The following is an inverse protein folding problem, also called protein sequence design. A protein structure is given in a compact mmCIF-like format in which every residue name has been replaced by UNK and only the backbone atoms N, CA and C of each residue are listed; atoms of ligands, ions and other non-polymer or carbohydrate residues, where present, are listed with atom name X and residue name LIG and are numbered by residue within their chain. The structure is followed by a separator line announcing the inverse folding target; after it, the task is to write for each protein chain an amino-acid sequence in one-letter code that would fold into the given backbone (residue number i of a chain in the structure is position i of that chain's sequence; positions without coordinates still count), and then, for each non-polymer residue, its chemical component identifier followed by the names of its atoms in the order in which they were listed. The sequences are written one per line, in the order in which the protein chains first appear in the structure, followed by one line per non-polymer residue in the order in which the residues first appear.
data_IF_553930000399
#
_entry.id   IF_553930000399
#
_cell.length_a   1.000
_cell.length_b   1.000
_cell.length_c   1.000
_cell.angle_alpha   90.00
_cell.angle_beta   90.00
_cell.angle_gamma   90.00
#
_symmetry.space_group_name_H-M   'P 1'
#
loop_
_entity.id
_entity.type
_entity.pdbx_description
1 polymer ?
#
# COMPACT_ATOMS: atom_id res chain seq x y z
N UNK A 1 -36.20 -4.34 13.12
CA UNK A 1 -34.79 -4.38 12.98
C UNK A 1 -33.62 -5.26 13.10
N UNK A 2 -33.78 -6.79 13.59
CA UNK A 2 -33.04 -7.16 13.67
C UNK A 2 -32.36 -7.87 11.67
N UNK A 3 -33.67 -7.51 10.87
CA UNK A 3 -33.24 -7.75 9.95
C UNK A 3 -32.24 -6.54 9.07
N UNK A 4 -32.44 -5.53 9.62
CA UNK A 4 -31.59 -4.21 9.59
C UNK A 4 -29.47 -4.60 9.44
N UNK A 5 -29.90 -5.68 11.14
CA UNK A 5 -28.43 -6.28 11.15
C UNK A 5 -27.95 -7.32 9.96
N UNK A 6 -28.72 -8.09 9.92
CA UNK A 6 -28.68 -8.88 8.82
C UNK A 6 -28.45 -8.37 7.76
N UNK A 7 -28.93 -7.43 6.96
CA UNK A 7 -29.09 -6.86 6.11
C UNK A 7 -26.90 -6.19 6.22
N UNK A 8 -26.93 -6.05 7.39
CA UNK A 8 -25.45 -5.11 6.91
C UNK A 8 -24.70 -5.76 7.02
N UNK A 9 -24.85 -7.22 7.64
CA UNK A 9 -23.26 -8.02 7.57
C UNK A 9 -23.35 -8.78 6.34
N UNK A 10 -24.40 -9.02 5.36
CA UNK A 10 -24.41 -8.83 4.02
C UNK A 10 -23.53 -8.45 3.63
N UNK A 11 -24.30 -6.70 3.75
CA UNK A 11 -23.64 -5.97 2.42
C UNK A 11 -21.89 -5.59 2.98
N UNK A 12 -21.26 -6.18 4.48
CA UNK A 12 -20.17 -6.32 5.02
C UNK A 12 -19.61 -7.29 3.78
N UNK A 13 -19.67 -7.36 3.48
CA UNK A 13 -19.48 -8.65 2.11
C UNK A 13 -19.35 -7.77 1.17
N UNK A 14 -20.29 -7.41 0.36
CA UNK A 14 -20.19 -6.17 -0.32
C UNK A 14 -19.38 -5.33 -0.51
N UNK A 15 -19.63 -4.67 1.07
CA UNK A 15 -19.00 -3.29 1.35
C UNK A 15 -17.19 -3.36 1.49
N UNK A 16 -16.52 -5.16 1.80
CA UNK A 16 -15.53 -5.31 1.66
C UNK A 16 -14.51 -4.91 0.22
N UNK A 17 -15.71 -5.47 -0.89
CA UNK A 17 -15.34 -5.29 -2.29
C UNK A 17 -15.58 -4.37 -2.31
N UNK A 18 -16.30 -3.08 -2.43
CA UNK A 18 -16.10 -1.32 -2.35
C UNK A 18 -15.32 -1.19 -1.74
N UNK A 19 -15.14 -1.33 -0.71
CA UNK A 19 -14.08 -1.17 0.49
C UNK A 19 -12.68 -1.22 -0.23
N UNK A 20 -12.37 -2.24 -1.10
CA UNK A 20 -10.91 -2.38 -1.78
C UNK A 20 -10.69 -1.51 -2.59
N UNK A 21 -12.45 -1.53 -3.22
CA UNK A 21 -12.02 -0.62 -4.55
C UNK A 21 -11.71 1.19 -4.41
N UNK A 22 -12.20 1.78 -3.01
CA UNK A 22 -11.97 2.64 -2.90
C UNK A 22 -10.49 3.00 -2.20
N UNK A 23 -9.91 1.94 -1.92
CA UNK A 23 -8.79 1.76 -1.03
C UNK A 23 -7.82 1.85 -2.22
N UNK A 24 -8.35 1.76 -3.29
CA UNK A 24 -7.38 1.13 -4.46
C UNK A 24 -7.72 3.04 -4.96
N UNK A 25 -8.36 3.15 -4.90
CA UNK A 25 -8.37 4.79 -5.64
C UNK A 25 -7.90 5.68 -4.90
N UNK A 26 -8.06 5.46 -3.60
CA UNK A 26 -7.41 6.48 -2.64
C UNK A 26 -5.61 6.16 -2.83
N UNK A 27 -5.58 5.13 -3.30
CA UNK A 27 -3.94 5.13 -3.02
C UNK A 27 -3.12 5.83 -4.49
N UNK A 28 -3.99 5.88 -5.81
CA UNK A 28 -3.50 6.19 -6.50
C UNK A 28 -4.01 7.90 -6.80
N UNK A 29 -4.47 8.10 -6.19
CA UNK A 29 -4.70 9.86 -5.51
C UNK A 29 -3.40 10.04 -4.85
N UNK A 30 -3.10 9.35 -4.03
CA UNK A 30 -2.17 9.49 -2.79
C UNK A 30 -0.56 9.61 -3.69
N UNK A 31 -0.80 8.64 -4.90
CA UNK A 31 0.92 8.66 -5.28
C UNK A 31 1.62 9.12 -5.95
N UNK A 32 0.69 10.44 -6.81
CA UNK A 32 1.05 11.51 -7.54
C UNK A 32 1.29 12.48 -6.20
N UNK A 33 0.77 12.23 -4.82
CA UNK A 33 1.39 13.89 -4.01
C UNK A 33 2.32 13.69 -2.67
N UNK A 34 2.57 12.03 -3.08
CA UNK A 34 4.07 11.75 -2.05
C UNK A 34 5.18 12.50 -2.28
N UNK A 35 5.18 13.24 -3.56
CA UNK A 35 6.66 13.61 -3.19
C UNK A 35 6.26 14.80 -2.46
N UNK A 36 5.12 15.53 -2.47
CA UNK A 36 4.88 16.75 -1.82
C UNK A 36 4.53 16.41 -0.37
N UNK A 37 4.20 15.58 0.04
CA UNK A 37 4.20 15.24 2.02
C UNK A 37 5.17 14.48 2.63
N UNK A 38 5.46 15.36 3.29
CA UNK A 38 6.53 14.89 4.52
C UNK A 38 6.13 14.31 5.66
N UNK A 39 6.41 12.97 5.41
CA UNK A 39 6.16 11.66 6.22
C UNK A 39 7.72 10.61 6.53
N UNK A 40 7.78 10.65 7.22
CA UNK A 40 9.11 9.96 7.73
C UNK A 40 9.43 8.51 7.02
N UNK A 41 10.71 8.40 6.24
CA UNK A 41 10.81 7.18 5.59
C UNK A 41 10.23 6.12 5.67
N UNK A 42 10.33 5.61 7.12
CA UNK A 42 9.69 4.14 7.77
C UNK A 42 8.09 4.36 7.05
N UNK A 43 7.23 5.34 7.38
CA UNK A 43 6.27 5.80 7.19
C UNK A 43 5.64 5.85 5.62
N UNK A 44 6.66 6.66 4.89
CA UNK A 44 6.31 6.99 3.47
C UNK A 44 6.66 5.26 3.00
N UNK A 45 7.40 4.04 3.39
CA UNK A 45 7.64 2.98 2.52
C UNK A 45 6.83 2.42 2.81
N UNK A 46 5.47 2.51 3.95
CA UNK A 46 4.57 1.28 3.84
C UNK A 46 3.72 1.90 3.50
N UNK A 47 3.72 3.51 3.03
CA UNK A 47 2.70 3.71 1.98
C UNK A 47 3.05 3.00 0.73
N UNK A 48 3.84 2.79 0.08
CA UNK A 48 4.24 2.79 -1.08
C UNK A 48 4.29 1.03 -0.83
N UNK A 49 4.47 0.01 0.24
CA UNK A 49 4.36 -0.86 0.29
C UNK A 49 2.51 -1.49 -0.20
N UNK A 50 2.25 -0.35 0.72
CA UNK A 50 0.32 -1.17 0.21
C UNK A 50 -0.09 -0.50 -1.06
N UNK A 51 0.70 0.85 -1.83
CA UNK A 51 0.15 0.98 -3.00
C UNK A 51 0.95 -0.22 -3.85
N UNK A 52 2.19 -0.88 -3.64
CA UNK A 52 2.68 -2.20 -4.31
C UNK A 52 1.18 -3.15 -4.17
N UNK A 53 1.10 -3.65 -2.76
CA UNK A 53 0.02 -4.99 -2.84
C UNK A 53 -1.14 -4.60 -3.20
N UNK A 54 -1.56 -3.32 -3.34
CA UNK A 54 -2.69 -3.30 -3.99
C UNK A 54 -3.23 -2.63 -5.11
N UNK A 55 -1.94 -1.93 -6.27
CA UNK A 55 -2.11 -1.75 -7.55
C UNK A 55 -0.85 -2.62 -8.10
N UNK A 56 -0.29 -3.08 -7.92
CA UNK A 56 1.13 -3.79 -8.30
C UNK A 56 1.19 -3.33 -9.67
N UNK A 57 1.87 -1.62 -9.41
CA UNK A 57 2.19 -1.07 -10.35
C UNK A 57 3.66 -0.88 -10.53
N UNK A 58 4.18 -0.46 -11.04
CA UNK A 58 5.94 -1.13 -11.51
C UNK A 58 6.05 0.41 -11.08
N UNK A 59 5.63 1.22 -11.16
CA UNK A 59 6.22 2.96 -11.37
C UNK A 59 6.22 3.20 -9.72
N UNK A 60 5.64 2.23 -8.83
CA UNK A 60 5.81 2.65 -7.17
C UNK A 60 7.04 2.27 -6.91
N UNK A 61 7.60 1.06 -7.64
CA UNK A 61 9.04 0.16 -6.86
C UNK A 61 10.17 1.60 -6.49
N UNK A 62 10.22 2.33 -7.52
CA UNK A 62 11.72 3.40 -7.57
C UNK A 62 11.34 4.20 -6.27
N UNK A 63 10.12 4.65 -6.18
CA UNK A 63 9.92 5.97 -5.09
C UNK A 63 9.84 4.89 -3.58
N UNK A 64 9.58 3.96 -3.63
CA UNK A 64 9.86 2.71 -2.53
C UNK A 64 11.04 2.59 -1.94
N UNK A 65 11.76 2.40 -3.46
CA UNK A 65 13.10 1.91 -3.12
C UNK A 65 14.04 3.43 -2.08
N UNK A 66 13.54 4.59 -2.57
CA UNK A 66 14.56 5.31 -2.36
C UNK A 66 13.84 5.87 -0.73
N UNK A 67 12.44 5.33 -0.53
CA UNK A 67 12.21 5.64 0.77
C UNK A 67 12.87 4.44 1.61
N UNK A 68 12.56 3.56 1.53
CA UNK A 68 13.46 2.29 2.32
C UNK A 68 14.79 2.70 2.54
N UNK A 69 15.72 3.01 1.69
CA UNK A 69 17.42 3.49 1.74
C UNK A 69 17.45 4.59 2.71
N UNK A 70 16.76 5.61 2.97
CA UNK A 70 16.31 6.35 4.16
C UNK A 70 16.40 6.17 5.56
N UNK A 71 15.54 5.18 5.48
CA UNK A 71 15.19 4.10 7.07
C UNK A 71 17.05 3.66 7.43
N UNK A 72 16.44 4.78 8.96
CA UNK A 72 17.69 4.95 9.32
C UNK A 72 17.62 3.33 10.52
N UNK A 73 17.00 2.64 10.99
CA UNK A 73 16.97 1.56 11.75
C UNK A 73 17.34 0.32 10.52
N UNK A 74 18.40 -0.37 11.00
CA UNK A 74 18.94 -1.47 9.72
C UNK A 74 18.09 -2.43 9.60
N UNK A 75 17.46 -2.67 11.09
CA UNK A 75 16.49 -3.84 10.48
C UNK A 75 15.10 -3.86 9.65
N UNK A 76 14.81 -2.45 9.71
CA UNK A 76 13.46 -2.35 9.19
C UNK A 76 14.08 -2.13 7.62
N UNK A 77 15.13 -1.19 7.77
CA UNK A 77 15.62 -1.21 5.87
C UNK A 77 15.78 -2.36 5.80
N UNK A 78 15.97 -3.58 5.87
CA UNK A 78 16.46 -4.64 5.66
C UNK A 78 15.29 -5.36 5.15
N UNK A 79 14.49 -5.36 5.83
CA UNK A 79 12.93 -6.08 5.57
C UNK A 79 11.87 -5.25 4.62
N UNK A 80 12.42 -3.82 4.64
CA UNK A 80 12.08 -3.26 3.53
C UNK A 80 12.49 -3.32 2.06
N UNK A 81 13.72 -3.42 2.48
CA UNK A 81 14.18 -3.83 0.83
C UNK A 81 14.12 -5.32 0.54
N UNK A 82 13.86 -5.82 1.55
CA UNK A 82 13.82 -7.62 1.22
C UNK A 82 12.31 -7.45 0.48
N UNK A 83 11.18 -6.73 1.06
CA UNK A 83 9.90 -6.59 0.33
C UNK A 83 9.63 -6.27 -1.01
N UNK A 84 10.84 -5.25 -1.28
CA UNK A 84 11.04 -4.35 -2.32
C UNK A 84 11.60 -5.56 -3.44
N UNK A 85 12.78 -6.31 -3.18
CA UNK A 85 13.44 -7.46 -3.90
C UNK A 85 12.26 -8.67 -3.97
N UNK A 86 11.38 -9.23 -3.19
CA UNK A 86 10.33 -10.10 -3.73
C UNK A 86 9.17 -9.39 -4.69
N UNK A 87 8.90 -7.97 -4.84
CA UNK A 87 7.96 -7.62 -5.27
C UNK A 87 8.55 -7.79 -6.72
N UNK A 88 9.76 -6.83 -6.72
CA UNK A 88 10.50 -6.76 -8.16
C UNK A 88 10.39 -8.41 -8.77
N UNK A 89 10.74 -9.60 -8.31
CA UNK A 89 11.08 -10.30 -8.68
C UNK A 89 9.35 -11.14 -9.06
N UNK A 90 8.46 -10.51 -8.19
CA UNK A 90 7.07 -11.19 -8.66
C UNK A 90 6.62 -10.51 -9.77
N UNK A 91 6.69 -9.12 -9.91
CA UNK A 91 6.52 -8.33 -11.09
C UNK A 91 7.19 -8.35 -12.06
N UNK A 92 8.26 -9.51 -12.38
CA UNK A 92 9.09 -9.44 -13.55
C UNK A 92 8.57 -10.52 -13.88
N UNK A 93 7.64 -11.82 -13.64
CA UNK A 93 7.19 -12.42 -14.59
C UNK A 93 6.30 -11.99 -15.63
#
# INVERSE_FOLDING_TARGET
MPEEQSEKLDNASEGSAQDKNLEEAALKELFPIMDRVEVEPEKRFLLYQEMLNTMRDKAVIAPAYEAARQIRDDKVRADSLLYLINSIDEMSL
#
